data_IF_290891785229
#
_entry.id   IF_290891785229
#
_cell.length_a   1.000
_cell.length_b   1.000
_cell.length_c   1.000
_cell.angle_alpha   90.00
_cell.angle_beta   90.00
_cell.angle_gamma   90.00
#
_symmetry.space_group_name_H-M   'P 1'
#
loop_
_entity.id
_entity.type
_entity.pdbx_description
1 polymer ?
#
# COMPACT_ATOMS: atom_id res chain seq x y z
N UNK A 1 -19.06 -8.31 3.30
CA UNK A 1 -17.90 -8.21 3.38
C UNK A 1 -17.53 -6.70 3.80
N UNK A 2 -16.70 -6.12 4.36
CA UNK A 2 -16.33 -5.19 5.01
C UNK A 2 -15.25 -4.39 4.21
N UNK A 3 -15.75 -3.42 3.34
CA UNK A 3 -14.32 -2.93 2.14
C UNK A 3 -14.49 -1.56 2.24
N UNK A 4 -14.42 -1.13 3.52
CA UNK A 4 -14.71 0.71 4.34
C UNK A 4 -13.77 0.98 5.59
N UNK A 5 -13.20 1.87 5.06
CA UNK A 5 -12.48 2.32 5.98
C UNK A 5 -12.60 3.92 6.18
N UNK A 6 -12.35 4.87 7.43
CA UNK A 6 -12.23 6.03 7.91
C UNK A 6 -13.16 6.85 8.56
N UNK A 7 -13.39 7.98 9.05
CA UNK A 7 -14.42 8.65 9.34
C UNK A 7 -14.87 9.87 9.14
N UNK A 8 -14.43 10.41 8.79
CA UNK A 8 -14.05 12.00 8.20
C UNK A 8 -14.27 11.96 6.33
N UNK A 9 -13.23 11.10 5.94
CA UNK A 9 -12.89 10.58 5.26
C UNK A 9 -13.16 9.40 4.14
N UNK A 10 -14.41 9.22 4.14
CA UNK A 10 -14.59 7.30 3.92
C UNK A 10 -14.25 6.73 3.11
N UNK A 11 -13.81 5.34 2.75
CA UNK A 11 -13.13 5.13 1.61
C UNK A 11 -13.95 3.46 1.32
N UNK A 12 -14.96 3.99 0.17
CA UNK A 12 -15.32 2.19 -0.01
C UNK A 12 -15.00 1.79 -1.39
N UNK A 13 -14.06 0.21 -1.26
CA UNK A 13 -14.40 -0.74 -2.67
C UNK A 13 -14.89 -1.23 -3.06
N UNK A 14 -15.05 -1.34 -4.36
CA UNK A 14 -15.46 -2.51 -4.41
C UNK A 14 -15.29 -3.26 -6.17
N UNK A 15 -16.02 -4.26 -6.28
CA UNK A 15 -15.40 -5.03 -7.72
C UNK A 15 -15.09 -6.68 -7.24
N UNK A 16 -14.02 -7.03 -8.54
CA UNK A 16 -13.47 -8.60 -8.30
C UNK A 16 -12.48 -8.16 -9.63
N UNK A 17 -11.68 -9.22 -9.01
CA UNK A 17 -10.58 -8.61 -10.27
C UNK A 17 -10.72 -9.47 -11.56
N UNK A 18 -12.01 -10.30 -11.89
CA UNK A 18 -12.45 -10.66 -12.65
C UNK A 18 -13.80 -10.64 -13.23
N UNK A 19 -14.29 -9.61 -12.13
CA UNK A 19 -15.50 -9.15 -12.32
C UNK A 19 -15.83 -7.90 -13.26
N UNK A 20 -16.57 -7.30 -13.89
CA UNK A 20 -16.47 -6.06 -15.10
C UNK A 20 -15.73 -5.02 -14.72
N UNK A 21 -16.09 -4.54 -13.72
CA UNK A 21 -14.97 -3.62 -13.10
C UNK A 21 -14.57 -3.67 -11.72
N UNK A 22 -13.47 -2.92 -10.97
CA UNK A 22 -13.36 -2.34 -9.45
C UNK A 22 -13.21 -0.97 -9.75
N UNK A 23 -13.77 -0.45 -8.66
CA UNK A 23 -13.65 0.81 -8.21
C UNK A 23 -13.90 1.36 -6.73
N UNK A 24 -14.16 2.66 -6.56
CA UNK A 24 -14.63 3.07 -5.13
C UNK A 24 -15.68 4.06 -5.34
N UNK A 25 -15.32 4.82 -3.81
CA UNK A 25 -16.73 5.65 -3.28
C UNK A 25 -15.76 5.92 -2.06
N UNK A 26 -15.56 7.99 -2.51
CA UNK A 26 -14.85 8.98 -1.49
C UNK A 26 -15.74 9.28 -1.13
N UNK A 27 -16.00 9.57 0.16
CA UNK A 27 -16.94 10.92 1.01
C UNK A 27 -16.09 11.67 1.90
N UNK A 28 -16.37 12.81 1.97
CA UNK A 28 -15.96 13.77 3.12
C UNK A 28 -14.52 14.80 1.82
N UNK A 29 -14.57 14.69 0.50
CA UNK A 29 -13.11 15.44 0.00
C UNK A 29 -14.26 17.01 0.24
N UNK A 30 -13.08 17.70 0.27
CA UNK A 30 -13.29 19.54 -0.35
C UNK A 30 -13.80 19.54 -1.61
N UNK A 31 -14.50 20.59 -1.60
CA UNK A 31 -14.79 20.84 -2.55
C UNK A 31 -13.99 22.05 -3.02
N UNK A 32 -14.05 22.36 -4.46
CA UNK A 32 -13.38 23.89 -4.86
C UNK A 32 -11.99 23.56 -5.77
N UNK A 33 -11.41 22.35 -4.97
CA UNK A 33 -9.89 21.67 -5.49
C UNK A 33 -9.75 21.36 -6.50
N UNK A 34 -8.69 21.51 -7.59
CA UNK A 34 -8.42 21.17 -8.64
C UNK A 34 -7.66 19.56 -8.37
N UNK A 35 -7.97 18.88 -9.13
CA UNK A 35 -6.68 17.23 -9.50
C UNK A 35 -6.33 17.56 -10.73
N UNK A 36 -4.85 17.17 -10.71
CA UNK A 36 -4.43 17.38 -11.72
C UNK A 36 -4.87 15.74 -12.11
N UNK A 37 -5.14 15.02 -13.16
CA UNK A 37 -5.49 13.87 -14.06
C UNK A 37 -4.54 13.54 -14.25
N UNK A 38 -3.63 13.76 -15.07
CA UNK A 38 -2.14 13.58 -15.72
C UNK A 38 -1.35 13.17 -14.67
N UNK A 39 -1.26 13.57 -13.59
CA UNK A 39 -0.37 13.46 -12.08
C UNK A 39 -0.85 12.24 -11.53
N UNK A 40 -1.94 12.48 -11.20
CA UNK A 40 -3.07 10.51 -10.66
C UNK A 40 -2.53 10.12 -11.77
N UNK A 41 -2.43 9.73 -13.23
CA UNK A 41 -2.50 8.90 -14.06
C UNK A 41 -0.68 8.37 -13.92
N UNK A 42 -0.22 8.94 -14.03
CA UNK A 42 1.29 9.02 -13.74
C UNK A 42 1.27 8.54 -12.41
N UNK A 43 1.00 8.81 -11.41
CA UNK A 43 0.89 7.58 -9.70
C UNK A 43 0.44 6.31 -10.18
N UNK A 44 -0.95 6.41 -10.66
CA UNK A 44 -1.29 5.01 -11.11
C UNK A 44 -0.89 4.29 -12.00
N UNK A 45 0.20 5.00 -12.74
CA UNK A 45 1.14 4.08 -13.79
C UNK A 45 2.44 3.27 -12.97
N UNK A 46 2.82 3.97 -11.92
CA UNK A 46 3.46 3.00 -10.74
C UNK A 46 3.38 1.54 -10.55
N UNK A 47 1.85 1.91 -9.86
CA UNK A 47 0.88 0.92 -9.53
C UNK A 47 0.85 0.03 -10.60
N UNK A 48 0.03 -0.09 -11.76
CA UNK A 48 -0.16 -0.61 -13.00
C UNK A 48 0.57 -1.71 -13.11
N UNK A 49 0.00 -3.22 -13.71
CA UNK A 49 1.08 -3.95 -13.88
C UNK A 49 1.63 -3.84 -14.96
N UNK A 50 2.92 -4.66 -15.63
CA UNK A 50 3.34 -5.10 -17.37
C UNK A 50 4.53 -3.36 -17.57
N UNK A 51 4.86 -3.40 -16.59
CA UNK A 51 5.46 -1.85 -17.13
C UNK A 51 7.04 -2.12 -17.64
N UNK A 52 7.42 -3.85 -17.32
CA UNK A 52 8.87 -4.25 -16.82
C UNK A 52 9.10 -5.44 -16.64
N UNK A 53 10.20 -6.55 -17.48
CA UNK A 53 10.02 -7.17 -17.11
C UNK A 53 9.91 -8.25 -15.72
N UNK A 54 10.11 -7.61 -14.67
CA UNK A 54 10.60 -7.83 -13.44
C UNK A 54 9.03 -8.13 -13.07
N UNK A 55 8.18 -7.90 -13.54
CA UNK A 55 6.52 -7.76 -13.28
C UNK A 55 5.61 -8.97 -14.40
N UNK A 56 4.55 -8.90 -13.87
CA UNK A 56 3.75 -9.65 -14.34
C UNK A 56 3.37 -9.62 -15.44
N UNK A 57 2.81 -10.54 -16.55
CA UNK A 57 2.64 -10.08 -17.82
C UNK A 57 1.31 -9.57 -18.37
N UNK A 58 0.60 -9.12 -17.48
CA UNK A 58 -0.61 -8.68 -17.20
C UNK A 58 -0.50 -7.42 -17.38
N UNK A 59 -1.01 -6.88 -18.55
CA UNK A 59 -1.50 -5.45 -18.51
C UNK A 59 -2.89 -4.63 -18.65
N UNK A 60 -2.89 -3.96 -18.03
CA UNK A 60 -3.84 -2.68 -17.24
C UNK A 60 -3.49 -1.46 -17.12
N UNK A 61 -3.94 -0.44 -17.94
CA UNK A 61 -3.67 0.93 -18.12
C UNK A 61 -4.28 1.51 -16.32
N UNK A 62 -5.06 0.80 -15.64
CA UNK A 62 -5.83 1.43 -14.57
C UNK A 62 -6.68 3.22 -14.44
N UNK A 63 -7.40 3.18 -15.79
CA UNK A 63 -7.46 4.52 -16.12
C UNK A 63 -8.83 4.72 -15.10
N UNK A 64 -8.93 5.54 -14.39
CA UNK A 64 -10.67 5.79 -13.46
C UNK A 64 -11.46 6.51 -14.94
N UNK A 65 -12.94 6.06 -14.43
CA UNK A 65 -14.05 6.71 -15.20
C UNK A 65 -14.89 7.29 -14.00
N UNK A 66 -14.72 8.46 -13.80
CA UNK A 66 -14.70 9.59 -12.73
C UNK A 66 -16.56 9.57 -12.97
N UNK A 67 -17.34 8.80 -12.27
CA UNK A 67 -18.84 8.94 -12.69
C UNK A 67 -19.70 10.01 -11.47
N UNK A 68 -19.15 10.31 -10.61
CA UNK A 68 -19.85 11.78 -9.69
C UNK A 68 -18.12 12.52 -8.97
N UNK A 69 -18.88 12.97 -8.29
CA UNK A 69 -17.86 13.85 -7.38
C UNK A 69 -16.69 14.91 -7.92
N UNK A 70 -16.89 15.07 -9.11
CA UNK A 70 -15.83 15.70 -9.52
C UNK A 70 -16.28 16.32 -11.05
N UNK A 71 -16.39 17.52 -11.36
CA UNK A 71 -16.75 18.50 -12.61
C UNK A 71 -15.53 19.27 -13.07
N UNK A 72 -15.07 18.84 -14.55
CA UNK A 72 -14.09 19.73 -15.01
C UNK A 72 -12.65 19.27 -14.37
N UNK A 73 -12.45 18.73 -13.81
CA UNK A 73 -11.29 18.31 -13.01
C UNK A 73 -11.43 18.51 -11.02
N UNK A 74 -12.22 19.57 -11.18
CA UNK A 74 -12.71 19.96 -9.62
C UNK A 74 -13.51 19.28 -8.96
N UNK A 75 -13.12 18.72 -7.69
CA UNK A 75 -14.10 18.01 -6.52
C UNK A 75 -15.49 19.13 -6.62
N UNK A 76 -16.72 18.07 -6.22
CA UNK A 76 -17.64 19.21 -5.73
C UNK A 76 -17.90 19.00 -4.74
N UNK A 77 -17.50 18.30 -4.04
CA UNK A 77 -17.56 18.15 -2.72
C UNK A 77 -18.96 16.78 -2.66
N UNK A 78 -19.51 16.75 -3.19
CA UNK A 78 -20.78 15.02 -3.42
C UNK A 78 -19.54 14.04 -3.32
N UNK A 79 -19.96 12.92 -3.19
CA UNK A 79 -19.36 11.33 -3.20
C UNK A 79 -18.36 11.27 -4.41
N UNK A 80 -17.37 11.12 -4.51
CA UNK A 80 -16.37 11.13 -5.46
C UNK A 80 -16.96 9.54 -5.91
N UNK A 81 -17.62 8.75 -7.06
CA UNK A 81 -17.57 7.55 -7.31
C UNK A 81 -16.97 6.97 -8.82
N UNK A 82 -15.97 6.51 -9.00
CA UNK A 82 -15.20 6.07 -10.40
C UNK A 82 -15.51 4.74 -9.99
N UNK A 83 -15.18 4.64 -11.76
CA UNK A 83 -14.30 2.67 -12.07
C UNK A 83 -13.47 2.64 -12.65
N UNK A 84 -12.93 0.95 -12.75
CA UNK A 84 -11.93 1.17 -13.85
C UNK A 84 -12.39 -0.15 -13.91
N UNK A 85 -12.18 -0.45 -15.55
CA UNK A 85 -12.54 -1.61 -16.52
C UNK A 85 -11.59 -2.57 -16.45
N UNK A 86 -11.82 -3.96 -15.84
CA UNK A 86 -11.23 -4.82 -16.28
C UNK A 86 -11.31 -5.48 -17.98
N UNK A 87 -9.44 -5.39 -18.49
CA UNK A 87 -9.34 -5.24 -20.04
C UNK A 87 -8.73 -6.60 -20.17
N UNK A 88 -8.19 -6.89 -19.13
CA UNK A 88 -6.70 -8.17 -19.31
C UNK A 88 -7.10 -9.32 -18.85
N UNK A 89 -8.18 -9.80 -18.72
CA UNK A 89 -8.64 -10.61 -17.61
C UNK A 89 -9.01 -12.14 -18.14
N UNK A 90 -8.24 -13.44 -18.10
CA UNK A 90 -8.35 -14.66 -18.60
C UNK A 90 -8.50 -15.92 -17.08
N UNK A 91 -10.02 -16.02 -17.39
CA UNK A 91 -10.73 -16.36 -16.04
C UNK A 91 -10.27 -18.20 -16.44
N UNK A 92 -9.90 -18.64 -17.33
CA UNK A 92 -9.40 -20.35 -17.40
C UNK A 92 -8.67 -20.49 -16.97
N UNK A 93 -7.79 -20.04 -16.37
CA UNK A 93 -6.38 -20.30 -15.98
C UNK A 93 -6.48 -20.45 -14.20
N UNK A 94 -7.74 -20.27 -13.73
CA UNK A 94 -8.40 -20.65 -12.34
C UNK A 94 -9.31 -21.71 -12.07
N UNK A 95 -9.59 -22.64 -13.32
CA UNK A 95 -10.86 -23.81 -12.99
C UNK A 95 -10.39 -24.56 -11.89
N UNK A 96 -9.03 -25.00 -11.78
CA UNK A 96 -7.87 -25.88 -10.95
C UNK A 96 -8.62 -25.56 -9.77
N UNK A 97 -8.72 -24.12 -9.15
CA UNK A 97 -8.42 -23.24 -8.25
C UNK A 97 -9.84 -23.25 -7.29
N UNK A 98 -10.62 -24.04 -8.12
CA UNK A 98 -12.38 -24.00 -7.59
C UNK A 98 -12.61 -24.98 -6.36
N UNK A 99 -11.77 -26.20 -6.21
CA UNK A 99 -11.37 -27.10 -5.39
C UNK A 99 -10.08 -27.24 -4.19
N UNK A 100 -9.21 -26.69 -5.44
CA UNK A 100 -7.93 -26.57 -4.67
C UNK A 100 -7.16 -25.72 -4.18
N UNK A 101 -7.06 -25.08 -3.02
CA UNK A 101 -7.16 -23.80 -2.40
C UNK A 101 -5.53 -23.60 -2.79
N UNK A 102 -5.10 -22.34 -2.95
CA UNK A 102 -3.78 -22.14 -3.36
C UNK A 102 -3.11 -21.69 -1.41
N UNK A 103 -2.10 -22.71 -1.18
CA UNK A 103 -1.37 -21.99 0.05
C UNK A 103 -1.03 -20.98 0.91
N UNK A 104 -1.10 -20.51 1.21
CA UNK A 104 -1.10 -18.99 1.83
C UNK A 104 -1.97 -18.03 1.57
N UNK A 105 -2.88 -18.55 0.28
CA UNK A 105 -4.07 -17.71 -0.16
C UNK A 105 -5.44 -17.53 0.53
N UNK A 106 -6.18 -16.31 0.09
CA UNK A 106 -7.32 -16.20 0.56
C UNK A 106 -8.56 -17.50 0.09
N UNK A 107 -8.08 -18.26 -0.82
CA UNK A 107 -9.28 -19.46 -1.30
C UNK A 107 -9.81 -20.24 -0.15
N UNK A 108 -9.19 -20.72 0.39
CA UNK A 108 -10.05 -21.68 1.59
C UNK A 108 -10.38 -20.74 2.42
N UNK A 109 -10.28 -19.69 3.39
CA UNK A 109 -10.88 -18.96 4.06
C UNK A 109 -12.25 -18.23 3.24
N UNK A 110 -12.03 -17.49 2.34
CA UNK A 110 -12.86 -16.74 1.89
C UNK A 110 -14.07 -18.00 1.71
N UNK A 111 -13.88 -19.05 0.98
CA UNK A 111 -14.90 -20.22 0.58
C UNK A 111 -15.57 -20.70 2.22
N UNK A 112 -14.74 -20.60 3.12
CA UNK A 112 -15.47 -21.39 4.59
C UNK A 112 -16.12 -19.73 5.12
N UNK A 113 -15.30 -18.48 4.97
CA UNK A 113 -16.46 -16.90 5.40
C UNK A 113 -18.06 -17.19 4.63
N UNK A 114 -17.86 -17.30 3.40
CA UNK A 114 -18.85 -16.79 2.37
C UNK A 114 -19.23 -17.60 1.31
N UNK A 115 -19.18 -19.01 1.73
CA UNK A 115 -19.92 -20.30 0.96
C UNK A 115 -19.30 -20.12 -0.88
N UNK A 116 -19.57 -21.24 -1.29
CA UNK A 116 -18.86 -21.71 -2.47
C UNK A 116 -19.29 -20.87 -3.72
N UNK A 117 -20.37 -20.13 -3.26
CA UNK A 117 -20.47 -19.03 -4.67
C UNK A 117 -20.43 -17.82 -4.67
N UNK A 118 -18.60 -17.44 -3.40
CA UNK A 118 -18.19 -16.47 -3.51
C UNK A 118 -16.47 -16.59 -4.63
N UNK A 119 -16.77 -15.42 -5.44
CA UNK A 119 -16.06 -15.33 -7.01
C UNK A 119 -14.65 -15.25 -6.42
N UNK A 120 -13.98 -16.79 -6.45
CA UNK A 120 -12.28 -16.27 -6.58
C UNK A 120 -11.66 -16.74 -7.50
N UNK A 121 -12.30 -15.72 -8.73
CA UNK A 121 -11.41 -15.69 -10.33
C UNK A 121 -10.47 -15.02 -9.52
N UNK A 122 -9.31 -15.40 -9.85
CA UNK A 122 -7.79 -13.94 -9.92
C UNK A 122 -7.82 -13.87 -8.63
N UNK A 123 -8.16 -14.42 -7.45
CA UNK A 123 -8.44 -13.98 -6.36
C UNK A 123 -9.47 -13.28 -5.93
N UNK A 124 -10.29 -12.81 -6.83
CA UNK A 124 -12.02 -11.85 -6.64
C UNK A 124 -11.89 -10.48 -6.24
N UNK A 125 -12.39 -10.52 -4.97
CA UNK A 125 -12.20 -9.76 -4.32
C UNK A 125 -11.10 -9.34 -3.26
N UNK A 126 -10.45 -10.17 -3.41
CA UNK A 126 -9.00 -10.95 -1.81
C UNK A 126 -7.53 -10.11 -2.88
N UNK A 127 -8.02 -9.90 -4.17
CA UNK A 127 -7.07 -9.93 -5.32
C UNK A 127 -6.25 -8.61 -4.98
N UNK A 128 -5.03 -8.48 -5.29
CA UNK A 128 -4.15 -7.65 -5.42
C UNK A 128 -4.66 -5.76 -6.24
N UNK A 129 -5.50 -6.60 -7.00
CA UNK A 129 -6.64 -5.91 -8.22
C UNK A 129 -7.05 -4.15 -7.75
N UNK A 130 -7.43 -5.07 -6.39
CA UNK A 130 -8.26 -4.33 -5.60
C UNK A 130 -7.66 -3.05 -4.79
N UNK A 131 -6.45 -2.92 -5.01
CA UNK A 131 -5.47 -1.87 -4.43
C UNK A 131 -5.42 -0.67 -5.69
N UNK A 132 -5.76 -0.70 -6.93
CA UNK A 132 -5.81 0.27 -8.44
C UNK A 132 -7.24 1.47 -7.37
N UNK A 133 -7.94 0.71 -7.01
CA UNK A 133 -8.53 1.97 -6.36
C UNK A 133 -8.76 2.92 -4.98
N UNK A 134 -7.81 2.09 -4.40
CA UNK A 134 -7.02 3.03 -3.39
C UNK A 134 -6.16 3.78 -3.89
N UNK A 135 -5.32 3.32 -4.40
CA UNK A 135 -4.32 4.35 -5.10
C UNK A 135 -4.99 5.24 -6.18
N UNK A 136 -6.14 5.17 -7.15
CA UNK A 136 -7.06 6.30 -7.29
C UNK A 136 -7.10 6.98 -6.52
N UNK A 137 -8.10 6.97 -4.94
CA UNK A 137 -8.52 7.54 -3.85
C UNK A 137 -7.30 8.85 -3.30
N UNK A 138 -6.30 7.66 -3.08
CA UNK A 138 -5.32 7.96 -2.19
C UNK A 138 -4.00 8.80 -3.05
N UNK A 139 -4.23 8.62 -4.94
CA UNK A 139 -3.53 9.51 -5.18
C UNK A 139 -3.95 11.34 -5.33
N UNK A 140 -5.24 11.52 -5.49
CA UNK A 140 -5.96 12.65 -5.01
C UNK A 140 -5.60 13.14 -3.88
N UNK A 141 -5.68 12.15 -2.58
CA UNK A 141 -5.54 12.51 -1.45
C UNK A 141 -3.68 13.55 -1.14
N UNK A 142 -2.90 12.76 -2.00
CA UNK A 142 -1.36 13.26 -2.04
C UNK A 142 -1.63 14.56 -2.81
N UNK A 143 -2.43 14.71 -3.77
CA UNK A 143 -2.05 16.18 -3.89
C UNK A 143 -3.19 17.11 -3.00
N UNK A 144 -4.15 17.02 -2.53
CA UNK A 144 -4.93 17.93 -1.37
C UNK A 144 -3.71 18.05 -0.19
N UNK A 145 -2.78 16.45 0.05
CA UNK A 145 -1.66 16.93 1.24
C UNK A 145 -0.75 17.96 0.96
N UNK A 146 -0.77 17.76 -0.14
CA UNK A 146 0.57 18.66 -0.89
C UNK A 146 0.17 20.08 -1.12
N UNK A 147 -1.13 20.00 -0.96
CA UNK A 147 -1.24 21.49 -1.09
C UNK A 147 -1.07 22.28 0.62
N UNK A 148 -1.18 21.79 1.72
CA UNK A 148 -0.85 21.77 3.08
C UNK A 148 0.60 21.46 3.55
N UNK A 149 1.53 21.30 2.22
CA UNK A 149 2.90 21.20 2.99
C UNK A 149 3.39 19.98 3.21
N UNK A 150 2.70 18.81 2.93
CA UNK A 150 2.53 17.64 3.69
C UNK A 150 3.11 16.70 2.33
N UNK A 151 3.84 16.12 2.60
CA UNK A 151 4.64 15.21 1.24
C UNK A 151 4.48 13.85 1.70
N UNK A 152 4.69 13.17 1.04
CA UNK A 152 4.45 11.59 1.76
C UNK A 152 5.39 10.70 0.17
N UNK A 153 6.56 10.13 0.32
CA UNK A 153 7.20 9.37 -0.46
C UNK A 153 7.65 8.12 0.06
N UNK A 154 7.88 6.93 -0.52
CA UNK A 154 8.13 5.65 -0.11
C UNK A 154 9.30 4.63 -1.50
N UNK A 155 9.95 4.07 -0.66
CA UNK A 155 10.95 3.35 -1.24
C UNK A 155 11.27 1.74 -1.03
N UNK A 156 11.46 1.13 -1.67
CA UNK A 156 12.12 -0.44 -1.13
C UNK A 156 13.29 0.23 -0.23
N UNK A 157 13.42 -0.38 1.65
CA UNK A 157 14.23 -0.96 2.32
C UNK A 157 14.72 -1.70 2.32
N UNK A 158 13.90 -3.18 1.56
CA UNK A 158 14.58 -4.59 1.37
C UNK A 158 13.98 -5.36 0.35
N UNK A 159 14.22 -5.75 -0.34
CA UNK A 159 14.15 -7.14 -1.24
C UNK A 159 14.56 -8.51 -0.97
N UNK A 160 14.09 -9.53 -0.34
CA UNK A 160 14.09 -10.98 -0.19
C UNK A 160 15.57 -10.48 0.72
N UNK A 161 16.72 -11.01 0.74
CA UNK A 161 17.54 -10.44 1.58
C UNK A 161 18.85 -9.47 1.21
N UNK A 162 18.43 -8.58 0.35
CA UNK A 162 19.22 -7.46 -0.17
C UNK A 162 18.24 -5.95 0.49
N UNK A 163 19.24 -5.44 1.15
CA UNK A 163 18.71 -4.21 2.05
C UNK A 163 19.40 -2.96 1.52
N UNK A 164 18.52 -1.72 1.57
CA UNK A 164 18.88 -1.02 0.89
C UNK A 164 19.84 -0.58 1.85
N UNK A 165 20.41 0.90 1.97
CA UNK A 165 20.86 2.00 2.65
C UNK A 165 19.89 2.58 3.56
N UNK A 166 20.14 2.89 4.94
CA UNK A 166 19.36 3.65 5.67
C UNK A 166 19.16 5.43 5.19
N UNK A 167 17.92 5.62 5.59
CA UNK A 167 17.56 7.11 5.41
C UNK A 167 17.86 8.06 6.30
N UNK A 168 18.13 9.51 6.57
CA UNK A 168 18.07 10.19 7.74
C UNK A 168 16.67 10.33 8.34
N UNK A 169 16.56 9.61 9.30
CA UNK A 169 14.61 10.12 9.73
C UNK A 169 14.87 11.45 10.24
N UNK A 170 15.73 11.71 10.60
CA UNK A 170 14.79 13.41 11.01
C UNK A 170 14.92 14.44 9.84
N UNK A 171 16.10 14.30 9.07
CA UNK A 171 16.23 15.00 7.55
C UNK A 171 15.59 14.24 6.54
N UNK A 172 15.12 13.85 6.34
CA UNK A 172 15.23 12.59 4.83
C UNK A 172 15.07 13.71 3.58
N UNK A 173 15.93 13.04 2.67
CA UNK A 173 16.00 14.19 1.41
C UNK A 173 14.88 13.84 0.67
N UNK A 174 13.54 14.62 0.76
CA UNK A 174 12.20 14.35 0.04
C UNK A 174 12.29 14.53 -1.30
N UNK A 175 13.08 15.54 -1.95
CA UNK A 175 13.21 15.43 -3.27
C UNK A 175 14.18 14.08 -4.20
N UNK A 176 15.20 13.74 -3.23
CA UNK A 176 15.76 12.48 -3.84
C UNK A 176 14.39 11.15 -3.64
N UNK A 177 13.73 11.37 -2.76
CA UNK A 177 13.02 9.94 -2.16
C UNK A 177 12.07 10.30 -3.40
N UNK A 178 11.07 11.48 -3.77
CA UNK A 178 10.84 11.64 -5.16
C UNK A 178 10.92 11.16 -6.49
N UNK A 179 12.35 11.51 -6.54
CA UNK A 179 12.79 11.27 -7.86
C UNK A 179 12.78 9.25 -7.79
N UNK A 180 13.43 8.65 -6.54
CA UNK A 180 13.55 7.47 -6.48
C UNK A 180 11.82 6.86 -6.76
N UNK A 181 11.19 7.33 -6.34
CA UNK A 181 10.02 7.12 -6.16
C UNK A 181 9.45 6.45 -7.73
N UNK A 182 9.87 6.88 -8.45
CA UNK A 182 9.61 7.12 -10.13
C UNK A 182 10.47 5.65 -10.71
N UNK A 183 11.41 4.96 -9.82
CA UNK A 183 12.53 3.80 -10.75
C UNK A 183 11.58 2.85 -10.42
N UNK A 184 12.18 2.05 -11.32
CA UNK A 184 11.92 0.63 -11.19
C UNK A 184 12.32 0.28 -10.21
N UNK A 185 13.07 0.11 -9.72
CA UNK A 185 13.60 -0.56 -8.39
C UNK A 185 13.72 1.04 -7.54
N UNK A 186 12.75 1.12 -6.94
CA UNK A 186 12.99 2.59 -6.12
C UNK A 186 13.80 1.90 -4.79
N UNK A 187 14.79 2.18 -4.99
CA UNK A 187 16.11 2.01 -3.71
C UNK A 187 17.06 3.17 -4.30
N UNK A 188 17.17 3.69 -2.76
CA UNK A 188 18.20 4.81 -2.26
C UNK A 188 19.19 4.74 -3.07
N UNK A 189 19.88 3.09 -2.44
CA UNK A 189 21.29 2.71 -2.85
C UNK A 189 21.25 2.32 -4.71
N UNK A 190 21.44 3.02 -5.47
CA UNK A 190 21.21 2.56 -6.60
C UNK A 190 22.54 1.45 -7.03
N UNK A 191 23.39 0.96 -6.68
CA UNK A 191 24.43 0.15 -6.93
C UNK A 191 23.71 -1.48 -6.67
N UNK A 192 22.59 -1.60 -5.55
CA UNK A 192 21.70 -2.35 -4.66
C UNK A 192 20.83 -2.86 -6.05
N UNK A 193 19.92 -1.97 -6.94
CA UNK A 193 19.32 -2.29 -7.89
C UNK A 193 19.92 -3.33 -8.98
N UNK A 194 21.21 -3.83 -9.72
CA UNK A 194 20.95 -5.05 -10.54
C UNK A 194 20.87 -5.66 -9.19
N UNK A 195 21.64 -5.81 -8.11
CA UNK A 195 21.33 -7.58 -7.35
C UNK A 195 20.19 -7.60 -7.11
N UNK A 196 19.04 -6.58 -6.89
CA UNK A 196 17.26 -6.74 -6.96
C UNK A 196 16.63 -7.24 -8.49
N UNK A 197 17.22 -6.86 -9.44
CA UNK A 197 16.86 -7.03 -10.73
C UNK A 197 17.14 -8.43 -10.89
N UNK A 198 18.86 -8.83 -10.84
CA UNK A 198 19.25 -10.83 -10.76
C UNK A 198 18.45 -11.06 -10.13
N UNK A 199 17.88 -11.53 -8.69
CA UNK A 199 17.00 -11.77 -7.77
C UNK A 199 15.99 -12.22 -8.50
N UNK A 200 15.43 -10.89 -8.73
CA UNK A 200 13.61 -11.32 -9.26
C UNK A 200 13.79 -11.99 -10.45
N UNK A 201 14.83 -11.89 -11.14
CA UNK A 201 14.84 -12.34 -12.69
C UNK A 201 15.09 -14.21 -12.63
N UNK A 202 16.15 -14.61 -11.46
CA UNK A 202 16.23 -15.93 -11.02
C UNK A 202 14.90 -16.45 -10.68
N UNK A 203 14.29 -15.90 -9.70
CA UNK A 203 12.81 -16.15 -9.11
C UNK A 203 11.80 -16.33 -9.85
N UNK A 204 11.83 -15.65 -10.90
CA UNK A 204 10.87 -15.83 -12.17
C UNK A 204 11.15 -17.05 -12.99
N UNK A 205 12.57 -17.01 -13.20
CA UNK A 205 12.92 -18.15 -13.71
C UNK A 205 12.41 -19.62 -13.19
N UNK A 206 12.96 -19.83 -11.79
CA UNK A 206 12.82 -20.94 -11.04
C UNK A 206 11.34 -20.87 -10.80
N UNK A 207 10.30 -20.20 -10.96
CA UNK A 207 9.09 -20.57 -10.71
C UNK A 207 8.75 -20.23 -9.12
N UNK A 208 9.06 -19.22 -8.85
CA UNK A 208 9.46 -18.93 -7.27
C UNK A 208 9.39 -17.36 -7.43
N UNK A 209 9.07 -17.09 -5.86
CA UNK A 209 8.77 -15.49 -5.19
C UNK A 209 9.21 -15.17 -3.87
N UNK A 210 9.85 -13.63 -3.96
CA UNK A 210 10.55 -12.71 -2.81
C UNK A 210 9.11 -11.87 -2.25
N UNK A 211 9.64 -11.82 -0.90
CA UNK A 211 8.71 -10.35 -0.41
C UNK A 211 10.11 -9.24 -0.04
N UNK A 212 9.79 -8.14 0.28
CA UNK A 212 10.47 -7.36 0.64
C UNK A 212 9.65 -6.16 1.67
N UNK A 213 10.26 -5.11 2.14
CA UNK A 213 9.55 -3.84 3.07
C UNK A 213 9.92 -2.72 2.28
N UNK A 214 8.43 -2.42 2.23
CA UNK A 214 8.13 -0.96 1.62
C UNK A 214 8.37 0.02 3.03
N UNK A 215 9.65 1.07 3.19
CA UNK A 215 9.14 2.21 3.87
C UNK A 215 8.74 3.41 3.26
N UNK A 216 8.13 4.49 4.30
CA UNK A 216 7.12 5.30 3.75
C UNK A 216 7.27 6.49 5.24
N UNK A 217 7.98 7.45 3.87
CA UNK A 217 8.03 8.83 4.76
C UNK A 217 7.09 9.84 4.73
N UNK A 218 6.53 10.62 5.60
CA UNK A 218 6.01 11.69 5.58
C UNK A 218 6.29 13.00 6.64
N UNK A 219 6.38 14.19 6.06
CA UNK A 219 6.88 15.17 5.73
C UNK A 219 5.74 16.40 6.30
N UNK A 220 6.31 17.02 7.49
CA UNK A 220 5.16 18.66 7.01
C UNK A 220 3.85 18.26 8.22
N UNK A 221 3.44 17.62 8.61
CA UNK A 221 2.74 16.92 9.80
C UNK A 221 2.87 18.35 10.94
N UNK A 222 1.53 18.49 11.28
CA UNK A 222 1.51 19.33 12.40
C UNK A 222 1.97 18.35 13.94
N UNK A 223 2.30 19.26 14.90
CA UNK A 223 1.94 18.53 16.28
C UNK A 223 0.84 18.71 16.96
N UNK A 224 0.41 17.08 16.92
CA UNK A 224 -0.82 16.88 17.72
C UNK A 224 -2.04 16.19 16.98
N UNK A 225 -1.37 15.92 15.34
CA UNK A 225 -2.77 15.10 14.56
C UNK A 225 -2.31 13.28 15.25
N UNK A 226 -3.12 13.02 15.74
CA UNK A 226 -4.22 11.80 16.14
C UNK A 226 -4.48 11.67 17.54
N UNK A 227 -4.79 10.87 18.35
CA UNK A 227 -5.64 10.48 19.97
C UNK A 227 -4.66 9.37 20.34
N UNK A 228 -4.75 9.21 21.75
CA UNK A 228 -4.59 8.70 22.32
C UNK A 228 -4.75 7.01 22.46
N UNK A 229 -3.90 6.22 22.63
CA UNK A 229 -5.08 4.75 23.06
C UNK A 229 -5.07 3.91 21.52
N UNK A 230 -6.47 3.79 21.33
CA UNK A 230 -7.32 2.69 20.50
C UNK A 230 -7.49 3.35 18.96
N UNK A 231 -7.12 4.90 18.66
CA UNK A 231 -7.44 5.59 17.95
C UNK A 231 -6.07 6.67 17.25
N UNK A 232 -5.03 6.11 17.81
CA UNK A 232 -3.09 6.85 17.40
C UNK A 232 -3.50 7.03 15.64
N UNK A 233 -2.51 7.55 15.73
CA UNK A 233 -1.68 7.46 14.03
C UNK A 233 -1.39 5.68 13.38
N UNK A 234 -0.44 5.26 14.92
CA UNK A 234 -0.40 4.03 14.25
C UNK A 234 -1.43 3.34 14.51
N UNK A 235 -2.66 3.39 14.76
CA UNK A 235 -3.78 2.07 14.88
C UNK A 235 -4.41 2.63 13.56
N UNK A 236 -4.80 3.65 13.16
CA UNK A 236 -5.86 4.13 12.20
C UNK A 236 -4.96 3.94 10.36
N UNK A 237 -3.41 3.60 10.93
CA UNK A 237 -2.27 3.26 9.52
C UNK A 237 -2.15 1.74 9.87
N UNK A 238 -2.05 1.60 11.10
CA UNK A 238 -2.23 -0.12 11.02
C UNK A 238 -3.50 -0.71 10.31
N UNK A 239 -4.36 -0.66 10.99
CA UNK A 239 -5.89 -1.11 10.45
C UNK A 239 -5.64 -1.02 8.81
N UNK A 240 -5.44 0.28 8.39
CA UNK A 240 -5.74 0.42 6.73
C UNK A 240 -4.62 -0.45 6.02
N UNK A 241 -3.80 -0.62 6.12
CA UNK A 241 -2.53 -1.00 5.81
C UNK A 241 -2.27 -2.75 5.61
N UNK A 242 -3.03 -3.15 6.67
CA UNK A 242 -3.34 -4.79 7.06
C UNK A 242 -4.35 -5.52 5.70
N UNK A 243 -5.57 -4.18 5.71
CA UNK A 243 -6.19 -4.21 4.13
C UNK A 243 -5.83 -4.51 3.17
N UNK A 244 -4.47 -3.97 2.94
CA UNK A 244 -3.53 -4.05 1.72
C UNK A 244 -3.26 -5.42 2.10
N UNK A 245 -3.92 -6.48 0.17
CA UNK A 245 -3.30 -7.29 0.12
C UNK A 245 -1.67 -7.79 0.26
N UNK A 246 -1.06 -9.22 0.94
CA UNK A 246 0.25 -9.60 1.13
C UNK A 246 0.84 -8.82 2.59
N UNK A 247 0.12 -8.05 2.88
CA UNK A 247 0.74 -7.40 4.20
C UNK A 247 1.11 -7.92 5.47
N UNK A 248 1.95 -8.36 6.06
CA UNK A 248 2.56 -9.17 7.24
C UNK A 248 2.82 -9.03 8.47
N UNK A 249 3.67 -7.22 8.33
CA UNK A 249 4.33 -6.48 9.28
C UNK A 249 3.85 -5.07 8.74
N UNK A 250 3.55 -4.33 10.27
CA UNK A 250 4.40 -2.92 9.97
C UNK A 250 5.11 -2.28 11.77
N UNK A 251 5.92 -1.27 11.19
CA UNK A 251 6.83 -1.00 12.23
C UNK A 251 6.40 0.44 12.15
N UNK A 252 7.02 1.39 13.13
CA UNK A 252 7.24 2.78 12.96
C UNK A 252 8.47 3.24 13.53
N UNK A 253 9.45 3.73 13.06
CA UNK A 253 10.43 4.55 13.19
C UNK A 253 11.65 3.27 13.50
N UNK A 254 12.05 3.05 14.37
CA UNK A 254 13.60 1.79 14.94
C UNK A 254 12.53 0.63 14.75
N UNK A 255 11.03 0.71 14.98
CA UNK A 255 10.27 -0.74 15.10
C UNK A 255 10.77 -1.47 15.54
N UNK A 256 11.05 -2.77 15.21
CA UNK A 256 11.66 -3.86 16.30
C UNK A 256 13.30 -3.94 16.55
N UNK A 257 13.88 -3.73 15.84
CA UNK A 257 15.39 -3.30 16.40
C UNK A 257 15.31 -2.67 17.55
N UNK A 258 14.23 -1.73 18.39
CA UNK A 258 14.60 -1.13 19.42
C UNK A 258 14.23 -2.16 20.34
N UNK A 259 13.47 -3.28 20.11
CA UNK A 259 13.24 -4.11 21.39
C UNK A 259 14.84 -4.19 22.05
N UNK A 260 15.54 -4.57 21.13
CA UNK A 260 17.15 -5.02 21.81
C UNK A 260 17.91 -4.02 22.31
N UNK A 261 17.54 -2.82 22.47
CA UNK A 261 18.43 -1.56 22.65
C UNK A 261 18.18 -0.87 24.42
N UNK A 262 18.81 0.16 24.61
CA UNK A 262 18.67 -0.09 25.86
C UNK A 262 17.77 1.89 25.55
N UNK A 263 16.74 1.78 26.81
CA UNK A 263 16.15 2.89 26.88
C UNK A 263 17.06 4.29 26.66
N UNK A 264 18.17 4.29 26.70
CA UNK A 264 19.29 5.77 27.19
C UNK A 264 19.63 5.79 25.72
N UNK A 265 19.60 4.78 24.55
CA UNK A 265 20.05 4.59 23.24
C UNK A 265 19.20 4.85 22.47
N UNK A 266 18.19 4.83 22.58
CA UNK A 266 16.73 4.99 21.99
C UNK A 266 15.86 6.40 21.71
N UNK A 267 15.77 6.43 23.17
CA UNK A 267 15.18 7.81 23.63
C UNK A 267 15.24 9.00 22.29
N UNK A 268 14.60 9.76 21.95
CA UNK A 268 14.30 10.48 21.42
C UNK A 268 14.73 12.23 22.07
N UNK A 269 16.01 12.35 22.56
CA UNK A 269 16.03 13.84 23.34
C UNK A 269 15.61 15.03 22.46
N UNK A 270 15.04 15.93 23.23
CA UNK A 270 14.00 17.14 22.57
C UNK A 270 15.47 18.02 22.49
N UNK A 271 15.33 18.68 21.56
CA UNK A 271 16.23 20.03 21.41
C UNK A 271 15.69 21.36 20.76
N UNK A 272 16.39 22.34 21.07
CA UNK A 272 15.41 23.72 20.52
C UNK A 272 15.89 23.64 18.87
N UNK A 273 15.37 23.81 17.73
CA UNK A 273 15.77 24.78 16.58
C UNK A 273 14.78 25.74 16.59
N UNK A 274 15.79 26.83 16.42
CA UNK A 274 15.19 28.11 16.55
C UNK A 274 14.01 28.00 18.16
N UNK A 275 12.88 28.58 17.68
CA UNK A 275 12.11 28.97 18.70
C UNK A 275 11.06 27.39 18.17
N UNK A 276 11.17 26.49 17.35
CA UNK A 276 10.75 25.08 17.49
C UNK A 276 11.13 24.10 18.57
N UNK A 277 10.42 23.29 18.96
CA UNK A 277 10.78 21.85 19.86
C UNK A 277 10.53 21.19 18.94
N UNK A 278 11.87 20.37 18.65
CA UNK A 278 12.04 18.95 17.89
C UNK A 278 12.93 17.93 19.24
N UNK A 279 13.51 17.05 17.94
CA UNK A 279 14.35 16.24 18.56
C UNK A 279 15.33 15.96 17.88
N UNK A 280 16.84 15.20 18.57
CA UNK A 280 17.94 14.80 17.97
C UNK A 280 17.95 13.51 16.84
N UNK A 281 16.99 13.16 17.46
CA UNK A 281 16.90 11.41 16.74
C UNK A 281 15.26 11.46 16.12
N UNK A 282 15.09 10.16 15.55
CA UNK A 282 13.47 10.00 15.32
C UNK A 282 13.49 8.52 15.71
N UNK A 283 13.93 7.91 16.50
CA UNK A 283 13.22 6.33 16.54
C UNK A 283 11.67 5.89 16.98
N UNK A 284 11.69 7.07 17.43
CA UNK A 284 9.51 6.72 17.40
C UNK A 284 9.29 7.05 16.41
N UNK A 285 9.86 7.30 15.04
CA UNK A 285 9.41 7.24 13.73
C UNK A 285 8.43 8.62 13.75
N UNK A 286 8.26 9.49 14.74
CA UNK A 286 7.35 10.93 14.38
C UNK A 286 5.97 11.11 15.04
N UNK A 287 6.14 9.82 15.89
CA UNK A 287 5.08 9.41 16.66
C UNK A 287 5.14 9.29 18.31
N UNK A 288 4.58 9.77 19.49
CA UNK A 288 4.63 9.42 20.52
C UNK A 288 2.81 9.54 20.84
N UNK A 289 2.59 8.43 22.04
CA UNK A 289 1.63 8.15 22.19
C UNK A 289 0.43 8.22 21.46
N UNK A 290 0.46 8.12 20.14
CA UNK A 290 -0.37 7.99 19.12
C UNK A 290 -0.85 9.32 18.43
N UNK A 291 0.22 9.86 18.88
CA UNK A 291 0.04 11.69 18.37
C UNK A 291 0.96 12.03 17.50
N UNK A 292 1.31 12.89 16.50
CA UNK A 292 2.62 13.24 16.05
C UNK A 292 3.44 14.64 16.74
N UNK A 293 4.61 14.48 16.64
CA UNK A 293 5.32 14.99 17.07
C UNK A 293 6.13 16.01 16.08
N UNK A 294 5.62 16.30 14.81
CA UNK A 294 6.24 17.36 14.17
C UNK A 294 7.40 16.98 13.18
N UNK A 295 8.24 15.71 13.58
CA UNK A 295 8.96 14.91 13.20
C UNK A 295 8.68 14.58 11.66
N UNK A 296 9.22 13.90 10.74
CA UNK A 296 8.55 12.89 9.69
C UNK A 296 8.14 11.88 10.32
N UNK A 297 6.94 11.41 9.92
CA UNK A 297 6.49 9.87 9.89
C UNK A 297 7.20 9.15 9.00
N UNK A 298 7.95 8.28 9.46
CA UNK A 298 8.72 7.20 9.07
C UNK A 298 8.16 5.55 9.70
N UNK A 299 7.58 4.79 8.64
CA UNK A 299 6.78 3.41 8.75
C UNK A 299 7.46 2.50 7.82
N UNK A 300 7.34 1.62 8.27
CA UNK A 300 7.93 0.40 7.81
C UNK A 300 6.87 -0.99 7.36
N UNK A 301 6.82 -1.40 6.01
CA UNK A 301 5.77 -2.24 5.95
C UNK A 301 6.22 -3.64 5.24
N UNK A 302 6.11 -5.06 5.97
CA UNK A 302 6.43 -5.94 5.16
C UNK A 302 5.28 -6.52 4.38
N UNK A 303 5.63 -6.96 3.09
CA UNK A 303 5.34 -7.21 2.10
C UNK A 303 5.78 -8.74 2.00
N UNK A 304 4.84 -10.13 2.15
CA UNK A 304 5.23 -11.66 1.64
C UNK A 304 5.57 -11.68 0.54
N UNK A 305 5.47 -12.68 0.64
CA UNK A 305 5.80 -13.21 -1.19
C UNK A 305 4.58 -13.64 -1.64
N UNK A 306 5.19 -13.51 -3.20
CA UNK A 306 3.57 -14.30 -3.93
C UNK A 306 3.55 -15.47 -3.99
N UNK A 307 2.07 -15.97 -3.37
CA UNK A 307 1.86 -17.50 -2.88
C UNK A 307 1.31 -18.01 -4.17
N UNK A 308 0.82 -17.47 -5.05
CA UNK A 308 0.98 -17.92 -6.76
C UNK A 308 2.51 -18.44 -7.33
N UNK A 309 3.16 -19.42 -7.34
CA UNK A 309 3.99 -19.93 -7.98
C UNK A 309 4.22 -20.43 -8.70
N UNK A 310 4.89 -21.18 -9.30
CA UNK A 310 4.99 -21.85 -10.80
C UNK A 310 5.50 -23.34 -9.91
N UNK A 311 6.33 -23.66 -8.73
CA UNK A 311 6.21 -24.78 -8.10
C UNK A 311 5.06 -25.53 -7.67
N UNK A 312 5.45 -26.54 -7.92
CA UNK A 312 4.25 -28.13 -7.32
C UNK A 312 4.49 -27.54 -5.76
N UNK A 313 2.94 -27.33 -5.34
CA UNK A 313 2.81 -27.05 -3.79
C UNK A 313 1.63 -28.55 -3.69
N UNK A 314 1.99 -28.27 -1.84
CA UNK A 314 0.78 -29.12 -1.47
C UNK A 314 -0.35 -28.51 -0.89
N UNK A 315 -1.38 -29.20 -0.89
CA UNK A 315 -2.53 -28.73 -0.99
C UNK A 315 -3.79 -29.97 -0.48
N UNK A 316 -5.12 -29.56 -0.77
CA UNK A 316 -6.03 -30.64 -0.34
C UNK A 316 -7.27 -30.22 -1.75
N UNK A 317 -7.60 -31.24 -1.49
CA UNK A 317 -8.93 -31.32 -2.79
C UNK A 317 -10.42 -31.49 -1.66
N UNK A 318 -10.66 -29.87 -1.67
CA UNK A 318 -11.67 -30.01 -0.61
C UNK A 318 -13.27 -30.17 -0.80
N UNK A 319 -13.55 -30.84 -1.88
CA UNK A 319 -14.56 -31.78 -2.64
C UNK A 319 -14.32 -33.10 -1.54
N UNK A 320 -13.28 -33.63 -2.07
CA UNK A 320 -12.46 -35.15 -1.66
C UNK A 320 -12.36 -35.25 -0.40
N UNK A 321 -11.61 -34.22 0.37
CA UNK A 321 -11.60 -34.15 1.67
C UNK A 321 -9.87 -34.79 1.71
N UNK A 322 -9.47 -34.96 1.01
CA UNK A 322 -7.72 -35.68 0.41
C UNK A 322 -6.62 -34.71 0.31
N UNK A 323 -4.99 -35.06 0.71
CA UNK A 323 -3.86 -34.59 0.72
C UNK A 323 -3.72 -34.37 -1.56
N UNK A 324 -3.60 -33.19 -2.00
CA UNK A 324 -3.43 -33.43 -3.05
C UNK A 324 -2.15 -32.20 -3.42
N UNK A 325 -2.03 -32.67 -4.81
CA UNK A 325 -0.70 -31.88 -5.47
C UNK A 325 -1.23 -30.38 -6.18
N UNK A 326 -0.49 -28.85 -6.32
CA UNK A 326 -1.53 -28.14 -7.38
C UNK A 326 -0.14 -27.49 -7.33
N UNK A 327 -0.32 -27.30 -9.17
CA UNK A 327 0.51 -26.16 -9.40
C UNK A 327 -0.27 -25.40 -10.54
N UNK A 328 -0.03 -24.10 -9.94
CA UNK A 328 -0.37 -22.55 -10.24
C UNK A 328 -0.20 -22.23 -11.51
N UNK A 329 -1.27 -22.28 -12.89
CA UNK A 329 -0.90 -21.52 -13.73
C UNK A 329 -1.43 -20.20 -13.77
N UNK A 330 -0.69 -19.31 -14.69
CA UNK A 330 -1.19 -17.47 -14.44
C UNK A 330 0.05 -16.84 -14.59
N UNK A 331 -0.22 -15.95 -14.67
CA UNK A 331 0.74 -14.22 -14.66
C UNK A 331 0.71 -13.75 -13.18
N UNK A 332 1.68 -14.23 -12.75
CA UNK A 332 2.18 -13.64 -10.80
C UNK A 332 3.06 -12.91 -10.99
N UNK A 333 2.82 -11.96 -10.01
CA UNK A 333 4.58 -11.26 -9.89
C UNK A 333 5.40 -12.00 -8.62
N UNK A 334 6.74 -12.37 -9.37
CA UNK A 334 8.16 -12.75 -8.52
C UNK A 334 8.02 -11.64 -7.33
N UNK A 335 8.02 -10.81 -7.17
CA UNK A 335 8.15 -9.92 -6.26
C UNK A 335 7.31 -8.69 -6.25
N UNK A 336 6.13 -8.38 -5.60
CA UNK A 336 4.74 -7.67 -5.34
C UNK A 336 5.28 -6.56 -4.39
N UNK A 337 6.29 -6.85 -4.07
CA UNK A 337 6.75 -5.51 -3.09
C UNK A 337 7.30 -4.19 -4.06
N UNK A 338 7.90 -4.58 -5.42
CA UNK A 338 8.29 -3.57 -6.21
C UNK A 338 7.07 -2.45 -6.58
N UNK A 339 5.90 -3.18 -6.77
CA UNK A 339 4.44 -2.51 -7.08
C UNK A 339 3.65 -2.20 -5.65
N UNK A 340 4.07 -2.19 -4.42
CA UNK A 340 3.62 -2.28 -3.66
C UNK A 340 3.99 -0.70 -3.15
N UNK A 341 4.95 -0.10 -3.71
CA UNK A 341 5.24 1.38 -2.82
C UNK A 341 3.96 2.84 -3.14
N UNK A 342 3.67 2.52 -4.43
CA UNK A 342 2.53 3.57 -4.51
C UNK A 342 0.93 3.59 -3.46
N UNK A 343 0.88 1.73 -3.65
CA UNK A 343 -0.36 1.86 -2.62
C UNK A 343 -0.05 1.65 -0.86
N UNK A 344 0.89 1.68 -0.60
CA UNK A 344 1.19 2.31 0.93
C UNK A 344 1.51 3.91 0.67
N UNK A 345 2.14 4.75 0.08
CA UNK A 345 2.10 5.84 -0.29
C UNK A 345 0.35 6.42 -0.43
N UNK A 346 -0.39 5.96 -1.38
CA UNK A 346 -2.04 5.66 -1.41
C UNK A 346 -2.52 5.98 0.62
N UNK A 347 -3.01 4.93 0.94
CA UNK A 347 -3.11 4.63 2.11
C UNK A 347 -3.19 4.95 3.10
N UNK A 348 -1.68 5.36 3.20
CA UNK A 348 -1.13 6.52 4.27
C UNK A 348 -1.38 7.83 4.19
N UNK A 349 -1.48 8.35 2.81
CA UNK A 349 -2.23 9.82 2.21
C UNK A 349 -3.86 10.01 2.80
N UNK A 350 -4.76 8.92 2.97
CA UNK A 350 -6.35 8.78 2.46
C UNK A 350 -6.28 8.50 4.67
N UNK A 351 -5.79 8.01 5.29
CA UNK A 351 -5.69 7.70 6.44
C UNK A 351 -5.03 9.47 7.44
N UNK A 352 -3.72 9.97 7.08
CA UNK A 352 -3.39 11.44 7.06
C UNK A 352 -4.81 12.50 7.09
N UNK A 353 -5.16 12.40 5.67
CA UNK A 353 -6.38 13.26 5.23
C UNK A 353 -7.53 13.07 6.18
N UNK A 354 -7.66 11.55 6.53
CA UNK A 354 -8.79 11.52 7.28
C UNK A 354 -8.58 12.54 8.94
N UNK A 355 -7.55 12.12 9.26
CA UNK A 355 -7.10 12.74 10.68
C UNK A 355 -7.42 14.23 10.58
N UNK A 356 -6.69 14.73 9.41
CA UNK A 356 -6.65 16.38 9.13
C UNK A 356 -8.30 16.44 9.45
N UNK A 357 -8.96 15.66 8.35
CA UNK A 357 -10.23 16.21 8.39
C UNK A 357 -11.06 16.28 9.91
N UNK A 358 -10.51 14.91 10.67
CA UNK A 358 -11.12 15.36 12.44
C UNK A 358 -11.21 16.98 13.21
N UNK A 359 -9.80 16.80 12.95
CA UNK A 359 -9.23 18.23 13.75
C UNK A 359 -10.22 19.66 13.25
N UNK A 360 -10.40 19.46 11.66
CA UNK A 360 -11.12 20.73 11.20
C UNK A 360 -12.66 20.99 11.97
N UNK A 361 -13.10 19.44 12.19
CA UNK A 361 -14.54 19.10 12.85
C UNK A 361 -14.69 19.88 14.11
N UNK A 362 -13.63 19.57 15.06
CA UNK A 362 -13.17 19.65 16.03
C UNK A 362 -13.28 21.15 16.81
N UNK A 363 -12.13 21.63 15.76
CA UNK A 363 -12.26 23.19 16.39
C UNK A 363 -13.79 24.00 15.51
N UNK A 364 -14.47 23.54 14.76
CA UNK A 364 -15.62 24.27 14.19
C UNK A 364 -16.50 24.01 15.40
#
# INVERSE_FOLDING_TARGET
>A
MASNFGKTIQVATFGASHGYAIGGIVEGLPCGHTIDIDELQAFLKRRAPGQNQLQTQRKEADIPEFLSGMVDGMLSGSPLAFMIRNTSQHSGDYNNLRDIPRPSHADFTARMRYGDKVDMRGGGHFSARLTAPLCVAGGIALQLLREKGIEIHGHLKQVGTIQDTPIDMVHPDMKALAKIATETIAMVDADKRPEVENLVMKLKKDGDSTGGIVEVIATGLPVGLGNPNFDGIENRLARVIFGVPAIKGVSFGGGFDMCSCLGSEVNDAFTMDGDIITTTTNNSGGIQGGITNGLPLVMQVGIKPTPSIYKEQHSVSLSQKEDTLLIIKGRHDPCVALRAIPVIEAVTALVILDFLGDIDHELR
#
